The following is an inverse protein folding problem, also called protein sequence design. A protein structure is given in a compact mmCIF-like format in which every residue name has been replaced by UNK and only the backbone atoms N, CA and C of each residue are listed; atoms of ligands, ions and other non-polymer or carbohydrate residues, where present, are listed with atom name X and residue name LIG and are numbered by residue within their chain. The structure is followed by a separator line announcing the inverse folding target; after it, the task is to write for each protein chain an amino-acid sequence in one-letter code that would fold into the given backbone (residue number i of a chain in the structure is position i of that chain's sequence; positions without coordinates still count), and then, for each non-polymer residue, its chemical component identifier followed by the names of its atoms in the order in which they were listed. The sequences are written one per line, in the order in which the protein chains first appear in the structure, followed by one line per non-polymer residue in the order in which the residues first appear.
data_IF_156613980463
#
_entry.id   IF_156613980463
#
_cell.length_a   1.000
_cell.length_b   1.000
_cell.length_c   1.000
_cell.angle_alpha   90.00
_cell.angle_beta   90.00
_cell.angle_gamma   90.00
#
_symmetry.space_group_name_H-M   'P 1'
#
loop_
_entity.id
_entity.type
_entity.pdbx_description
1 polymer ?
#
# COMPACT_ATOMS: atom_id res chain seq x y z
N UNK A 1 -36.86 -7.31 -72.80
CA UNK A 1 -36.98 -6.74 -72.30
C UNK A 1 -36.11 -6.94 -70.62
N UNK A 2 -35.58 -5.72 -70.22
CA UNK A 2 -35.35 -5.38 -69.20
C UNK A 2 -34.62 -6.40 -67.57
N UNK A 3 -34.26 -6.68 -67.38
CA UNK A 3 -32.98 -5.31 -66.48
C UNK A 3 -31.80 -6.47 -65.73
N UNK A 4 -30.66 -5.62 -65.91
CA UNK A 4 -29.51 -6.13 -64.93
C UNK A 4 -29.56 -5.47 -63.52
N UNK A 5 -29.09 -6.48 -62.60
CA UNK A 5 -28.98 -5.08 -61.40
C UNK A 5 -27.14 -6.20 -60.53
N UNK A 6 -26.32 -5.22 -60.83
CA UNK A 6 -24.98 -6.07 -60.11
C UNK A 6 -25.13 -5.16 -58.70
N UNK A 7 -24.82 -5.67 -57.61
CA UNK A 7 -24.04 -5.28 -56.26
C UNK A 7 -23.08 -5.62 -55.84
N UNK A 8 -21.87 -5.33 -56.05
CA UNK A 8 -20.96 -5.46 -55.03
C UNK A 8 -21.19 -4.90 -53.70
N UNK A 9 -21.04 -5.74 -52.81
CA UNK A 9 -20.30 -5.46 -51.57
C UNK A 9 -19.77 -5.63 -51.07
N UNK A 10 -18.01 -4.91 -50.83
CA UNK A 10 -17.16 -5.05 -50.48
C UNK A 10 -17.29 -4.97 -48.63
N UNK A 11 -17.25 -5.80 -47.67
CA UNK A 11 -17.47 -6.03 -46.53
C UNK A 11 -16.33 -5.17 -46.14
N UNK A 12 -16.35 -3.31 -45.95
CA UNK A 12 -15.09 -3.28 -45.05
C UNK A 12 -15.08 -3.08 -43.64
N UNK A 13 -14.69 -4.28 -42.69
CA UNK A 13 -13.95 -3.95 -41.54
C UNK A 13 -13.65 -2.73 -41.05
N UNK A 14 -14.18 -2.00 -40.67
CA UNK A 14 -13.53 -1.00 -39.78
C UNK A 14 -13.21 -1.29 -38.36
N UNK A 15 -11.76 -1.58 -38.31
CA UNK A 15 -11.33 -1.83 -37.18
C UNK A 15 -11.18 -0.58 -36.51
N UNK A 16 -12.08 -0.52 -35.31
CA UNK A 16 -12.09 0.33 -34.58
C UNK A 16 -11.12 0.35 -33.58
N UNK A 17 -9.98 1.03 -33.39
CA UNK A 17 -9.10 1.02 -32.44
C UNK A 17 -9.48 1.76 -31.66
N UNK A 18 -10.38 1.47 -30.75
CA UNK A 18 -10.57 2.21 -29.42
C UNK A 18 -10.32 1.55 -27.88
N UNK A 19 -8.80 2.09 -27.58
CA UNK A 19 -8.13 1.58 -26.25
C UNK A 19 -6.68 1.38 -26.04
N UNK A 20 -6.72 2.94 -25.89
CA UNK A 20 -5.61 3.45 -24.83
C UNK A 20 -5.61 4.22 -24.36
N UNK A 21 -6.63 4.74 -23.56
CA UNK A 21 -6.56 5.86 -22.66
C UNK A 21 -6.60 5.17 -21.75
N UNK A 22 -7.16 4.08 -21.14
CA UNK A 22 -7.88 3.77 -19.54
C UNK A 22 -6.01 3.37 -18.75
N UNK A 23 -5.44 2.92 -19.11
CA UNK A 23 -3.73 2.51 -18.47
C UNK A 23 -3.52 3.29 -18.31
N UNK A 24 -2.83 4.77 -18.92
CA UNK A 24 -2.51 5.64 -18.33
C UNK A 24 -2.95 6.47 -17.15
N UNK A 25 -4.06 6.72 -17.02
CA UNK A 25 -4.74 7.25 -15.87
C UNK A 25 -4.46 6.60 -14.77
N UNK A 26 -4.13 5.10 -15.04
CA UNK A 26 -4.52 3.92 -14.03
C UNK A 26 -3.29 4.46 -13.21
N UNK A 27 -2.23 4.09 -14.01
CA UNK A 27 -0.84 3.77 -13.70
C UNK A 27 -0.36 5.54 -12.81
N UNK A 28 -0.80 6.38 -13.17
CA UNK A 28 -0.63 7.68 -12.75
C UNK A 28 -0.84 8.12 -11.32
N UNK A 29 -2.46 7.02 -11.30
CA UNK A 29 -3.34 7.15 -10.26
C UNK A 29 -2.24 6.36 -9.46
N UNK A 30 -1.55 5.38 -9.66
CA UNK A 30 -1.30 4.39 -8.46
C UNK A 30 0.59 5.04 -8.13
N UNK A 31 0.75 5.34 -9.12
CA UNK A 31 1.99 6.61 -8.54
C UNK A 31 1.60 7.70 -7.86
N UNK A 32 0.70 8.14 -8.11
CA UNK A 32 0.00 9.33 -6.51
C UNK A 32 0.08 8.92 -5.65
N UNK A 33 -0.43 7.48 -5.37
CA UNK A 33 -0.93 6.78 -4.39
C UNK A 33 0.41 6.39 -3.49
N UNK A 34 1.49 5.79 -4.52
CA UNK A 34 2.83 5.36 -3.84
C UNK A 34 3.26 6.80 -3.23
N UNK A 35 3.48 8.40 -4.12
CA UNK A 35 3.84 8.99 -3.52
C UNK A 35 2.96 9.70 -2.34
N UNK A 36 2.07 9.17 -1.82
CA UNK A 36 1.10 9.39 -0.52
C UNK A 36 1.74 8.86 0.60
N UNK A 37 2.84 7.12 0.30
CA UNK A 37 3.25 7.37 1.45
C UNK A 37 4.57 7.83 2.43
N UNK A 38 5.45 8.41 1.07
CA UNK A 38 6.39 9.45 1.81
C UNK A 38 6.55 10.43 2.77
N UNK A 39 7.01 10.62 3.84
CA UNK A 39 6.56 11.70 4.39
C UNK A 39 7.50 11.56 5.91
N UNK A 40 7.32 12.42 6.30
CA UNK A 40 6.81 12.34 8.30
C UNK A 40 5.84 11.41 8.75
N UNK A 41 5.58 10.67 9.80
CA UNK A 41 4.71 10.24 10.40
C UNK A 41 5.26 9.88 11.88
N UNK A 42 3.54 10.01 12.59
CA UNK A 42 4.30 8.94 13.57
C UNK A 42 2.61 8.10 14.00
N UNK A 43 3.19 7.37 15.21
CA UNK A 43 2.27 6.65 15.76
C UNK A 43 1.80 7.07 16.16
N UNK A 44 -0.22 7.12 16.01
CA UNK A 44 -1.31 7.34 16.68
C UNK A 44 -2.24 6.47 17.23
N UNK A 45 -1.78 5.28 16.91
CA UNK A 45 -2.51 4.02 17.86
C UNK A 45 -1.61 2.82 17.56
N UNK A 46 -1.96 1.57 18.37
CA UNK A 46 -1.08 0.19 18.39
C UNK A 46 -2.71 -0.48 18.27
N UNK A 47 -2.62 -1.76 17.22
CA UNK A 47 -4.29 -2.49 17.75
C UNK A 47 -3.21 -3.91 17.19
N UNK A 48 -3.77 -4.94 18.44
CA UNK A 48 -3.48 -6.29 18.64
C UNK A 48 -4.49 -7.20 18.18
N UNK A 49 -4.14 -8.31 17.44
CA UNK A 49 -5.30 -9.46 17.60
C UNK A 49 -5.44 -9.96 18.28
N UNK A 50 -6.84 -9.87 19.21
CA UNK A 50 -7.81 -10.80 20.33
C UNK A 50 -7.38 -12.21 20.59
N UNK A 51 -6.89 -13.00 19.39
CA UNK A 51 -5.90 -14.20 19.60
C UNK A 51 -4.72 -13.95 19.88
N UNK A 52 -3.75 -14.68 20.62
CA UNK A 52 -2.49 -14.72 20.55
C UNK A 52 -2.08 -14.81 22.28
N UNK A 53 -0.81 -15.17 22.18
CA UNK A 53 0.06 -14.38 23.31
C UNK A 53 0.60 -13.19 22.89
N UNK A 54 0.56 -12.20 23.66
CA UNK A 54 0.67 -10.85 23.18
C UNK A 54 1.96 -10.31 24.27
N UNK A 55 2.88 -9.80 23.56
CA UNK A 55 3.53 -8.81 23.65
C UNK A 55 3.71 -7.04 23.86
N UNK A 56 2.61 -6.97 22.71
CA UNK A 56 2.11 -5.51 22.84
C UNK A 56 0.66 -5.62 23.19
N UNK A 57 0.21 -4.00 24.11
CA UNK A 57 -1.14 -3.81 24.11
C UNK A 57 -1.60 -2.93 22.88
N UNK A 58 -2.94 -3.03 23.12
CA UNK A 58 -3.73 -1.68 22.18
C UNK A 58 -3.12 -0.29 22.75
N UNK A 59 -2.92 0.29 21.80
CA UNK A 59 -2.02 1.55 21.86
C UNK A 59 -0.96 1.64 22.82
N UNK A 60 -0.10 0.40 22.78
CA UNK A 60 1.32 0.40 23.75
C UNK A 60 1.95 1.72 23.54
N UNK A 61 2.13 2.15 25.17
CA UNK A 61 3.02 3.53 25.36
C UNK A 61 4.16 3.45 24.63
N UNK A 62 5.29 2.24 24.37
CA UNK A 62 6.46 2.59 23.80
C UNK A 62 6.15 2.54 22.44
N UNK A 63 5.13 2.29 21.72
CA UNK A 63 5.05 2.93 20.51
C UNK A 63 4.50 4.15 19.98
N UNK A 64 3.80 4.43 21.11
CA UNK A 64 2.74 6.19 20.83
C UNK A 64 3.86 7.09 20.53
N UNK A 65 4.04 7.76 19.37
CA UNK A 65 4.84 9.63 19.08
C UNK A 65 5.64 8.59 18.33
N UNK A 66 6.12 7.65 18.22
CA UNK A 66 7.29 7.17 17.13
C UNK A 66 7.32 7.80 16.69
N UNK A 67 8.49 8.05 15.51
CA UNK A 67 8.43 8.96 14.21
C UNK A 67 8.92 7.94 13.43
N UNK A 68 8.37 7.95 12.10
CA UNK A 68 8.99 7.39 11.10
C UNK A 68 9.32 7.87 10.04
N UNK A 69 10.36 8.26 9.60
CA UNK A 69 10.66 9.01 8.38
C UNK A 69 10.84 8.09 6.92
N UNK A 70 9.80 8.54 5.83
CA UNK A 70 9.91 7.44 4.88
C UNK A 70 10.45 8.64 3.59
N UNK A 71 11.64 8.37 2.75
CA UNK A 71 12.49 9.02 1.66
C UNK A 71 12.44 8.22 1.00
N UNK A 72 12.73 8.61 -0.27
CA UNK A 72 13.26 7.55 -1.90
C UNK A 72 14.44 6.81 -1.52
N UNK A 73 15.55 7.30 -0.27
CA UNK A 73 16.59 6.84 0.32
C UNK A 73 16.68 5.76 0.85
N UNK A 74 15.49 6.16 2.24
CA UNK A 74 15.72 6.00 3.14
C UNK A 74 13.81 5.79 4.40
N UNK A 75 13.65 4.48 4.31
CA UNK A 75 12.63 4.20 5.42
C UNK A 75 13.34 3.43 6.47
N UNK A 76 12.55 4.22 7.73
CA UNK A 76 13.52 4.01 8.94
C UNK A 76 12.92 5.06 10.39
N UNK A 77 12.64 4.18 11.46
CA UNK A 77 12.42 4.88 12.08
C UNK A 77 13.17 6.17 12.79
N UNK A 78 12.52 6.90 13.21
CA UNK A 78 13.71 8.41 13.85
C UNK A 78 14.03 8.21 15.19
N UNK A 79 14.64 6.98 15.26
CA UNK A 79 15.48 6.93 16.29
C UNK A 79 16.62 7.54 16.87
N UNK A 80 17.32 7.92 18.08
CA UNK A 80 18.26 8.45 18.32
C UNK A 80 19.83 7.45 17.11
N UNK A 81 21.03 8.37 16.74
CA UNK A 81 21.70 7.81 15.83
C UNK A 81 22.80 6.56 15.59
N UNK A 82 22.23 5.21 16.14
CA UNK A 82 22.94 4.44 16.27
C UNK A 82 21.99 3.55 16.26
N UNK A 83 20.46 3.06 15.93
CA UNK A 83 19.73 2.10 15.54
C UNK A 83 19.57 1.67 13.82
N UNK A 84 20.47 0.68 13.68
CA UNK A 84 21.06 0.26 12.43
C UNK A 84 19.72 -0.89 12.03
N UNK A 85 18.65 -1.37 12.60
CA UNK A 85 17.50 -2.45 12.87
C UNK A 85 16.49 -1.39 11.97
N UNK A 86 15.73 -2.62 10.91
CA UNK A 86 14.63 -2.08 10.67
C UNK A 86 14.96 -0.98 9.74
N UNK A 87 16.29 -0.56 9.22
CA UNK A 87 16.51 0.51 8.11
C UNK A 87 16.95 -0.40 6.81
N UNK A 88 15.75 0.35 6.04
CA UNK A 88 15.66 -0.23 4.88
C UNK A 88 15.95 0.99 3.60
N UNK A 89 17.00 0.57 2.82
CA UNK A 89 17.72 1.60 2.19
C UNK A 89 17.65 1.59 1.03
N UNK A 90 17.28 2.72 -0.50
CA UNK A 90 16.46 2.74 -1.08
C UNK A 90 15.10 1.86 -1.47
N UNK A 91 13.82 2.04 -0.97
CA UNK A 91 13.04 1.51 -0.24
C UNK A 91 12.14 1.80 -1.61
N UNK A 92 11.68 0.59 -2.10
CA UNK A 92 10.84 0.03 -3.32
C UNK A 92 8.75 -0.13 -3.27
N UNK A 93 8.39 0.77 -3.13
CA UNK A 93 6.82 0.12 -2.88
C UNK A 93 6.14 -0.22 -4.21
N UNK A 94 5.33 -1.41 -3.68
CA UNK A 94 4.77 -1.97 -4.53
C UNK A 94 3.29 -2.30 -3.94
N UNK A 95 2.23 -2.29 -4.82
CA UNK A 95 1.11 -2.14 -4.44
C UNK A 95 0.90 -3.60 -4.87
N UNK A 96 -0.08 -3.80 -3.74
CA UNK A 96 -0.06 -5.71 -3.35
C UNK A 96 -1.62 -5.60 -3.93
N UNK A 97 -2.02 -7.11 -4.58
CA UNK A 97 -3.33 -7.61 -4.77
C UNK A 97 -4.37 -6.70 -3.48
N UNK A 98 -5.19 -6.51 -4.37
CA UNK A 98 -6.68 -6.09 -2.86
C UNK A 98 -6.96 -7.04 -2.21
N UNK A 99 -6.81 -6.97 -0.89
CA UNK A 99 -7.38 -7.81 0.26
C UNK A 99 -8.94 -7.80 -0.17
N UNK A 100 -9.85 -8.77 0.12
CA UNK A 100 -11.22 -8.97 0.33
C UNK A 100 -11.31 -8.19 1.51
N UNK A 101 -12.49 -7.98 2.50
CA UNK A 101 -12.72 -7.28 3.74
C UNK A 101 -12.71 -8.14 4.80
N UNK A 102 -12.91 -9.56 4.39
CA UNK A 102 -12.39 -10.92 4.76
C UNK A 102 -11.19 -11.30 4.90
N UNK A 103 -10.40 -10.60 4.70
CA UNK A 103 -8.84 -10.95 4.61
C UNK A 103 -8.20 -9.62 5.56
N UNK A 104 -8.85 -8.89 5.41
CA UNK A 104 -8.82 -7.59 6.26
C UNK A 104 -8.64 -7.96 7.94
N UNK A 105 -7.49 -7.66 8.47
CA UNK A 105 -7.25 -8.08 9.62
C UNK A 105 -8.05 -7.14 10.80
N UNK A 106 -8.70 -7.83 11.49
CA UNK A 106 -9.74 -7.08 12.99
C UNK A 106 -8.70 -6.33 13.31
N UNK A 107 -7.77 -6.22 13.41
CA UNK A 107 -6.41 -5.08 13.56
C UNK A 107 -7.08 -3.90 12.80
N UNK A 108 -7.11 -3.74 11.52
CA UNK A 108 -7.42 -2.53 10.81
C UNK A 108 -8.65 -1.81 11.13
N UNK A 109 -9.57 -2.47 11.54
CA UNK A 109 -11.17 -2.32 12.21
C UNK A 109 -10.70 -1.29 13.42
N UNK A 110 -9.99 -1.79 14.33
CA UNK A 110 -9.59 -1.63 15.52
C UNK A 110 -9.22 0.01 15.49
N UNK A 111 -8.22 -0.10 14.07
CA UNK A 111 -7.30 1.34 13.81
C UNK A 111 -8.60 2.60 13.32
N UNK A 112 -10.30 2.08 13.10
CA UNK A 112 -10.89 3.08 12.46
C UNK A 112 -10.70 2.55 11.06
N UNK A 113 -9.62 2.02 10.09
CA UNK A 113 -9.67 1.34 9.01
C UNK A 113 -10.55 0.11 8.51
N UNK A 114 -11.19 0.95 7.43
CA UNK A 114 -12.32 0.18 6.89
C UNK A 114 -12.03 -0.57 5.43
N UNK A 115 -10.84 0.49 4.53
CA UNK A 115 -10.95 0.10 3.16
C UNK A 115 -9.05 0.51 3.09
N UNK A 116 -8.50 -0.05 2.86
CA UNK A 116 -6.99 0.19 2.64
C UNK A 116 -6.58 -0.38 1.73
N UNK A 117 -5.06 0.09 0.52
CA UNK A 117 -4.52 -0.73 -0.50
C UNK A 117 -3.84 -1.28 0.15
N UNK A 118 -3.40 -2.06 0.25
CA UNK A 118 -1.96 -3.09 0.76
C UNK A 118 -0.58 -2.41 -0.42
N UNK A 119 0.64 -2.43 0.67
CA UNK A 119 1.71 -2.23 -0.06
C UNK A 119 2.74 -2.57 0.54
N UNK A 120 3.33 -4.05 -0.39
CA UNK A 120 4.66 -4.46 0.24
C UNK A 120 5.64 -3.62 -0.15
N UNK A 121 7.11 -3.82 0.87
CA UNK A 121 8.28 -3.23 0.44
C UNK A 121 9.83 -3.57 0.25
N UNK A 122 10.04 -3.24 -0.83
CA UNK A 122 11.49 -4.25 -1.13
C UNK A 122 12.85 -2.81 -0.82
N UNK A 123 13.85 -3.55 -0.38
CA UNK A 123 14.74 -3.09 0.52
C UNK A 123 15.68 -3.00 -0.70
N UNK A 124 16.99 -2.37 -1.09
CA UNK A 124 18.03 -2.52 -2.25
C UNK A 124 18.81 -2.60 -1.11
N UNK A 125 18.94 -2.14 0.30
CA UNK A 125 19.68 -3.10 1.01
C UNK A 125 19.39 -2.49 2.72
N UNK A 126 19.91 -3.67 3.20
CA UNK A 126 18.90 -3.41 4.81
C UNK A 126 17.80 -4.30 4.44
N UNK A 127 16.84 -4.16 5.47
CA UNK A 127 15.55 -5.18 5.96
C UNK A 127 14.63 -4.26 6.66
N UNK A 128 13.40 -4.03 6.35
CA UNK A 128 12.08 -3.61 6.79
C UNK A 128 11.42 -4.39 7.59
N UNK A 129 10.96 -4.68 9.22
CA UNK A 129 10.33 -5.39 9.77
C UNK A 129 10.16 -6.40 9.57
N UNK A 130 8.88 -7.48 10.30
CA UNK A 130 9.03 -8.83 10.14
C UNK A 130 8.74 -9.79 9.20
N UNK A 131 8.14 -8.90 7.68
CA UNK A 131 7.40 -9.17 6.88
C UNK A 131 8.85 -9.31 5.77
N UNK A 132 7.99 -10.36 4.80
CA UNK A 132 8.89 -10.28 3.83
C UNK A 132 8.10 -9.32 2.35
N UNK A 133 8.56 -9.20 1.12
CA UNK A 133 8.47 -8.26 0.26
C UNK A 133 7.26 -8.57 -0.18
N UNK A 134 6.21 -9.88 -0.41
CA UNK A 134 4.98 -10.47 -0.62
C UNK A 134 3.63 -9.63 0.15
N UNK A 135 3.76 -9.89 1.71
CA UNK A 135 3.82 -9.09 2.71
C UNK A 135 3.25 -8.42 2.59
N UNK A 136 2.02 -7.58 3.26
CA UNK A 136 1.95 -6.55 3.13
C UNK A 136 2.20 -5.53 4.17
N UNK A 137 3.19 -5.10 4.17
CA UNK A 137 4.02 -4.24 5.08
C UNK A 137 3.34 -2.69 5.21
N UNK A 138 2.70 -2.14 4.65
CA UNK A 138 1.79 -0.87 4.75
C UNK A 138 -0.03 -1.23 4.02
N UNK A 139 -0.68 -0.72 4.68
CA UNK A 139 -2.46 -0.39 4.12
C UNK A 139 -2.52 1.07 4.10
N UNK A 140 -2.60 2.03 2.98
CA UNK A 140 -3.07 2.97 2.73
C UNK A 140 -4.49 3.51 2.43
N UNK A 141 -4.61 3.98 3.91
CA UNK A 141 -6.46 4.31 3.80
C UNK A 141 -6.84 4.94 3.12
N UNK A 142 -8.07 5.59 2.77
CA UNK A 142 -9.06 5.86 1.83
C UNK A 142 -8.79 7.44 2.32
N UNK A 143 -8.62 8.20 3.51
CA UNK A 143 -8.44 9.06 4.41
C UNK A 143 -6.88 9.66 4.42
N UNK A 144 -6.02 8.38 3.58
CA UNK A 144 -4.71 9.03 4.32
C UNK A 144 -4.01 8.84 4.79
N UNK A 145 -4.30 7.97 6.34
CA UNK A 145 -3.82 7.51 7.28
C UNK A 145 -2.76 6.21 6.60
N UNK A 146 -2.07 5.80 7.73
CA UNK A 146 -1.67 4.23 7.00
C UNK A 146 -1.76 3.59 8.13
N UNK A 147 -1.85 2.27 8.07
CA UNK A 147 -1.57 1.04 9.10
C UNK A 147 -0.07 0.30 8.78
N UNK A 148 0.96 0.44 9.60
CA UNK A 148 1.95 -0.48 9.32
C UNK A 148 1.92 -1.98 9.98
N UNK A 149 2.24 -2.97 9.30
CA UNK A 149 2.28 -4.24 10.07
C UNK A 149 3.63 -4.29 10.55
N UNK A 150 3.24 -4.69 12.23
CA UNK A 150 4.56 -4.89 12.42
C UNK A 150 4.83 -6.11 13.74
N UNK A 151 5.94 -6.55 14.03
CA UNK A 151 6.35 -7.73 15.45
C UNK A 151 5.26 -7.96 15.62
N UNK A 152 4.75 -9.46 16.31
CA UNK A 152 3.97 -9.54 17.17
C UNK A 152 2.77 -9.77 16.49
N UNK A 153 2.74 -9.70 15.07
CA UNK A 153 0.98 -9.49 14.51
C UNK A 153 0.55 -7.93 14.74
N UNK A 154 0.98 -7.24 15.46
CA UNK A 154 0.83 -5.78 15.58
C UNK A 154 0.90 -5.00 14.76
N UNK A 155 -0.49 -3.96 14.65
CA UNK A 155 -0.24 -2.86 13.49
C UNK A 155 -0.71 -1.49 13.97
N UNK A 156 0.62 -0.66 13.33
CA UNK A 156 0.49 0.57 14.19
C UNK A 156 0.09 1.72 13.17
N UNK A 157 -1.03 2.30 13.47
CA UNK A 157 -1.66 3.05 13.16
C UNK A 157 -1.16 4.52 12.57
N UNK A 158 -0.54 4.68 11.82
CA UNK A 158 0.52 6.30 11.56
C UNK A 158 -0.21 7.53 10.56
N UNK A 159 0.00 8.62 11.05
CA UNK A 159 -0.78 9.76 11.09
C UNK A 159 0.87 10.74 10.70
N UNK A 160 0.11 11.30 9.51
CA UNK A 160 1.47 12.36 8.83
C UNK A 160 1.92 13.45 10.10
N UNK A 161 3.15 14.08 10.11
CA UNK A 161 3.10 15.13 10.92
C UNK A 161 3.25 16.37 9.78
#
# INVERSE_FOLDING_TARGET
MKSRFSFNSSFLIMLSLTGCAATMDAAKHDQLRENALYGSWHVAGVAVSDSGVQALEDNDPSFMGRRLSFNHDQLAWKASADSTEDVCNGPVFHKLPAMSGAELKPQLHKLGIEKAVPYGVECKTGSWGPLDKESPAFFLAQDGTLALSWYDGGLLKLIRD
#
